data_IF_918712957345
#
_entry.id   IF_918712957345
#
_cell.length_a   1.000
_cell.length_b   1.000
_cell.length_c   1.000
_cell.angle_alpha   90.00
_cell.angle_beta   90.00
_cell.angle_gamma   90.00
#
_symmetry.space_group_name_H-M   'P 1'
#
loop_
_entity.id
_entity.type
_entity.pdbx_description
1 polymer ?
#
# COMPACT_ATOMS: atom_id res chain seq x y z
N UNK A 1 26.87 7.64 -15.58
CA UNK A 1 26.53 7.55 -13.82
C UNK A 1 27.77 6.30 -14.08
N UNK A 2 28.36 6.36 -12.85
CA UNK A 2 29.75 5.16 -12.51
C UNK A 2 28.64 3.64 -12.30
N UNK A 3 27.76 3.72 -11.83
CA UNK A 3 27.34 2.66 -11.90
C UNK A 3 26.41 1.72 -13.55
N UNK A 4 26.26 2.28 -14.51
CA UNK A 4 26.48 2.35 -16.04
C UNK A 4 27.58 1.44 -16.70
N UNK A 5 29.14 2.27 -15.94
CA UNK A 5 29.85 1.78 -16.48
C UNK A 5 30.64 0.73 -15.35
N UNK A 6 29.87 -0.04 -14.59
CA UNK A 6 30.49 -1.01 -13.43
C UNK A 6 28.98 -2.10 -14.07
N UNK A 7 28.63 -1.99 -14.97
CA UNK A 7 27.52 -3.29 -15.01
C UNK A 7 26.49 -3.31 -13.38
N UNK A 8 26.39 -2.32 -12.70
CA UNK A 8 25.29 -1.97 -11.29
C UNK A 8 23.92 -1.87 -11.42
N UNK A 9 23.53 -1.38 -12.16
CA UNK A 9 22.32 -1.11 -12.91
C UNK A 9 21.34 -2.36 -12.56
N UNK A 10 21.36 -3.66 -12.71
CA UNK A 10 20.54 -4.72 -12.75
C UNK A 10 20.38 -5.08 -11.20
N UNK A 11 21.56 -4.85 -10.54
CA UNK A 11 21.89 -5.50 -8.87
C UNK A 11 21.50 -4.29 -8.42
N UNK A 12 21.48 -2.95 -8.63
CA UNK A 12 20.39 -1.74 -8.13
C UNK A 12 18.93 -1.86 -8.40
N UNK A 13 18.63 -1.81 -9.11
CA UNK A 13 17.02 -2.63 -9.40
C UNK A 13 16.76 -4.06 -9.20
N UNK A 14 17.16 -4.49 -8.81
CA UNK A 14 17.19 -6.08 -7.86
C UNK A 14 16.64 -5.64 -6.15
N UNK A 15 17.83 -4.37 -5.90
CA UNK A 15 17.59 -4.21 -4.25
C UNK A 15 16.26 -3.01 -4.12
N UNK A 16 15.93 -2.31 -5.46
CA UNK A 16 15.05 -1.48 -5.56
C UNK A 16 13.83 -2.16 -5.32
N UNK A 17 13.59 -3.58 -5.90
CA UNK A 17 12.54 -4.16 -5.53
C UNK A 17 11.99 -4.29 -4.58
N UNK A 18 12.76 -4.59 -3.36
CA UNK A 18 12.51 -4.85 -1.87
C UNK A 18 12.15 -3.62 -1.27
N UNK A 19 12.07 -2.37 -1.92
CA UNK A 19 11.60 -1.24 -1.12
C UNK A 19 10.03 -1.23 -0.77
N UNK A 20 10.10 -0.68 -0.10
CA UNK A 20 8.16 -0.27 0.10
C UNK A 20 7.23 1.14 -0.32
N UNK A 21 8.13 1.56 -0.86
CA UNK A 21 7.87 2.64 -1.78
C UNK A 21 9.20 3.24 -2.64
N UNK A 22 8.39 3.83 -3.73
CA UNK A 22 9.52 4.47 -4.62
C UNK A 22 10.58 5.37 -4.15
N UNK A 23 11.59 5.24 -3.98
CA UNK A 23 13.16 6.38 -3.10
C UNK A 23 14.10 5.59 -4.15
N UNK A 24 14.72 6.84 -3.80
CA UNK A 24 16.57 6.78 -3.96
C UNK A 24 16.81 5.58 -3.23
N UNK A 25 18.31 4.96 -4.35
CA UNK A 25 18.85 3.52 -3.50
C UNK A 25 20.02 4.51 -2.29
N UNK A 26 20.52 5.86 -2.84
CA UNK A 26 21.01 6.31 -2.01
C UNK A 26 20.44 6.72 -0.62
N UNK A 27 21.43 6.12 0.52
CA UNK A 27 20.86 6.39 2.02
C UNK A 27 21.82 7.59 2.20
N UNK A 28 21.86 8.58 2.61
CA UNK A 28 22.80 9.66 3.28
C UNK A 28 22.72 9.79 4.83
N UNK A 29 24.01 9.50 5.14
CA UNK A 29 24.27 9.50 6.29
C UNK A 29 25.90 9.07 6.90
N UNK A 30 25.88 8.76 8.22
CA UNK A 30 27.44 8.01 8.29
C UNK A 30 27.18 7.06 8.54
N UNK A 31 27.84 6.22 7.61
CA UNK A 31 28.04 5.06 6.79
C UNK A 31 28.18 4.24 8.21
N UNK A 32 29.03 4.22 9.60
CA UNK A 32 29.29 3.45 10.22
C UNK A 32 28.15 3.17 11.24
N UNK A 33 27.30 4.25 10.97
CA UNK A 33 26.07 4.22 11.94
C UNK A 33 24.82 3.56 11.08
N UNK A 34 25.05 3.36 9.80
CA UNK A 34 24.15 2.73 8.69
C UNK A 34 24.44 1.11 9.34
N UNK A 35 25.87 0.84 9.21
CA UNK A 35 26.49 -0.58 9.09
C UNK A 35 26.00 -1.02 10.75
N UNK A 36 25.94 -0.21 11.94
CA UNK A 36 25.90 -0.77 13.20
C UNK A 36 24.71 -0.78 13.26
N UNK A 37 23.16 -0.22 12.60
CA UNK A 37 21.95 -0.15 12.81
C UNK A 37 21.56 -1.78 11.82
N UNK A 38 22.30 -1.90 10.54
CA UNK A 38 21.77 -3.13 9.82
C UNK A 38 22.38 -4.57 10.49
N UNK A 39 23.82 -4.23 11.00
CA UNK A 39 24.08 -5.53 11.58
C UNK A 39 23.56 -5.57 12.60
N UNK A 40 23.18 -4.59 13.72
CA UNK A 40 21.85 -5.25 15.08
C UNK A 40 20.91 -6.03 14.16
N UNK A 41 19.74 -5.03 13.45
CA UNK A 41 18.71 -5.64 12.93
C UNK A 41 18.72 -6.93 11.76
N UNK A 42 19.74 -7.52 11.38
CA UNK A 42 20.26 -9.00 11.14
C UNK A 42 19.38 -9.92 11.97
N UNK A 43 20.12 -9.23 13.56
CA UNK A 43 20.06 -10.93 14.62
C UNK A 43 18.26 -10.58 15.40
N UNK A 44 16.92 -9.78 14.57
CA UNK A 44 16.03 -10.00 14.70
C UNK A 44 14.98 -10.50 13.65
N UNK A 45 14.18 -11.20 13.81
CA UNK A 45 12.92 -11.69 12.76
C UNK A 45 11.86 -10.75 13.05
N UNK A 46 11.93 -9.66 12.13
CA UNK A 46 10.90 -8.41 12.20
C UNK A 46 9.80 -8.79 10.92
N UNK A 47 8.93 -8.19 11.49
CA UNK A 47 7.35 -8.47 10.45
C UNK A 47 7.62 -7.09 9.45
N UNK A 48 7.55 -7.72 7.96
CA UNK A 48 8.19 -6.90 6.75
C UNK A 48 7.44 -5.48 7.28
N UNK A 49 8.22 -4.60 6.51
CA UNK A 49 7.27 -3.21 6.67
C UNK A 49 5.99 -2.63 5.45
N UNK A 50 5.02 -2.68 5.96
CA UNK A 50 3.83 -2.16 5.22
C UNK A 50 4.65 -1.56 3.79
N UNK A 51 3.52 -1.86 3.07
CA UNK A 51 3.49 -0.61 2.04
C UNK A 51 3.39 0.12 1.92
N UNK A 52 3.53 1.67 1.59
CA UNK A 52 3.29 3.31 1.91
C UNK A 52 3.69 3.48 0.54
N UNK A 53 2.33 4.62 0.23
CA UNK A 53 2.67 5.14 -0.85
C UNK A 53 3.08 6.72 -0.69
N UNK A 54 3.39 7.23 -1.62
CA UNK A 54 4.18 8.45 -1.51
C UNK A 54 3.58 9.39 -0.86
N UNK A 55 3.54 10.32 0.50
CA UNK A 55 2.76 10.97 1.66
C UNK A 55 3.82 12.33 1.43
N UNK A 56 4.27 12.90 0.47
CA UNK A 56 4.67 14.16 0.16
C UNK A 56 3.71 15.35 -0.20
N UNK A 57 3.20 15.24 -1.47
CA UNK A 57 1.87 15.35 -1.27
C UNK A 57 0.54 15.22 -0.45
N UNK A 58 0.64 14.60 -0.01
CA UNK A 58 -0.71 14.72 1.53
C UNK A 58 -0.03 15.39 3.02
N UNK A 59 1.44 15.74 2.97
CA UNK A 59 1.82 16.14 3.80
C UNK A 59 1.68 17.98 3.22
N UNK A 60 2.13 18.33 1.91
CA UNK A 60 2.25 19.46 1.82
C UNK A 60 0.61 19.82 1.44
N UNK A 61 -0.15 19.06 1.54
CA UNK A 61 -1.76 19.62 1.82
C UNK A 61 -2.22 19.72 3.25
N UNK A 62 -1.91 18.91 3.87
CA UNK A 62 -2.09 19.42 5.30
C UNK A 62 -1.47 20.28 5.91
N UNK A 63 0.01 20.87 5.06
CA UNK A 63 0.51 21.91 5.87
C UNK A 63 0.06 23.16 5.28
N UNK A 64 -1.05 23.16 3.85
CA UNK A 64 -2.13 24.26 4.13
C UNK A 64 -2.93 23.84 4.29
N UNK A 65 -3.55 23.16 5.50
CA UNK A 65 -4.66 23.16 6.51
C UNK A 65 -5.68 22.38 5.70
N UNK A 66 -5.56 21.35 4.26
CA UNK A 66 -6.31 20.82 4.01
C UNK A 66 -6.78 19.43 4.04
N UNK A 67 -7.78 18.96 3.73
CA UNK A 67 -8.39 17.31 4.56
C UNK A 67 -7.68 16.75 3.06
N UNK A 68 -7.17 15.68 3.50
CA UNK A 68 -6.81 14.42 2.86
C UNK A 68 -7.94 13.25 2.81
N UNK A 69 -7.56 12.48 2.43
CA UNK A 69 -8.63 11.48 2.06
C UNK A 69 -7.94 10.37 2.64
N UNK A 70 -9.22 9.50 3.30
CA UNK A 70 -8.92 8.15 4.27
C UNK A 70 -8.28 7.23 3.80
N UNK A 71 -7.98 6.95 3.07
CA UNK A 71 -7.24 5.74 2.59
C UNK A 71 -5.53 6.97 2.67
N UNK A 72 -5.54 7.68 2.32
CA UNK A 72 -3.79 8.64 2.69
C UNK A 72 -3.89 8.56 4.26
N UNK A 73 -4.30 8.87 5.26
CA UNK A 73 -4.83 8.64 6.41
C UNK A 73 -4.19 7.32 7.04
N UNK A 74 -4.98 6.54 6.44
CA UNK A 74 -4.74 5.08 6.77
C UNK A 74 -3.26 4.88 6.39
N UNK A 75 -2.45 5.30 5.45
CA UNK A 75 -1.06 4.80 5.25
C UNK A 75 -0.16 5.65 5.99
N UNK A 76 -0.88 6.71 7.18
CA UNK A 76 0.65 7.11 8.25
C UNK A 76 -0.22 6.42 9.03
N UNK A 77 -1.30 6.39 9.50
CA UNK A 77 -1.57 4.79 10.41
C UNK A 77 -0.59 3.65 10.45
N UNK A 78 -0.41 2.79 9.05
CA UNK A 78 0.05 1.65 8.53
C UNK A 78 1.81 2.20 9.26
N UNK A 79 2.54 3.51 8.92
CA UNK A 79 3.55 4.23 9.81
C UNK A 79 3.56 4.18 11.44
N UNK A 80 2.74 4.79 12.13
CA UNK A 80 3.00 4.88 13.39
C UNK A 80 2.78 3.07 13.38
N UNK A 81 1.74 2.41 13.57
CA UNK A 81 1.49 1.30 13.88
C UNK A 81 2.64 0.51 13.66
N UNK A 82 3.63 0.56 12.76
CA UNK A 82 4.77 -0.57 12.46
C UNK A 82 5.82 0.10 13.74
N UNK A 83 6.12 1.34 13.84
CA UNK A 83 7.22 1.57 14.67
C UNK A 83 6.84 1.52 16.47
N UNK A 84 4.88 1.70 16.43
CA UNK A 84 4.47 0.87 18.03
C UNK A 84 5.08 -0.62 17.53
N UNK A 85 4.82 -1.28 16.71
CA UNK A 85 5.00 -3.13 16.71
C UNK A 85 6.96 -2.85 17.21
N UNK A 86 8.08 -1.84 16.48
CA UNK A 86 8.92 -1.91 16.84
C UNK A 86 9.58 -1.62 18.00
N UNK A 87 8.54 -0.77 18.92
CA UNK A 87 9.20 -0.49 20.26
C UNK A 87 8.76 -1.50 20.97
N UNK A 88 8.22 -2.79 20.73
CA UNK A 88 7.73 -3.66 21.76
C UNK A 88 9.59 -4.87 21.72
N UNK A 89 10.60 -4.76 20.90
CA UNK A 89 11.52 -4.91 20.59
C UNK A 89 13.06 -4.63 21.80
N UNK A 90 13.16 -4.84 22.38
CA UNK A 90 14.65 -4.91 23.08
C UNK A 90 15.69 -4.78 22.11
N UNK A 91 16.03 -3.59 21.74
CA UNK A 91 16.88 -3.45 20.77
C UNK A 91 18.19 -2.45 21.80
N UNK A 92 19.20 -2.72 21.17
CA UNK A 92 20.50 -2.25 22.11
C UNK A 92 21.13 -1.41 20.95
N UNK A 93 21.96 -0.82 22.03
CA UNK A 93 23.08 0.47 21.39
C UNK A 93 22.46 1.82 20.46
N UNK A 94 23.09 1.51 18.92
CA UNK A 94 22.36 2.78 18.30
C UNK A 94 20.92 2.93 17.63
N UNK A 95 20.93 1.37 17.96
CA UNK A 95 18.97 1.15 17.04
C UNK A 95 18.63 1.43 18.53
N UNK A 96 18.60 0.75 19.38
CA UNK A 96 18.00 1.48 20.29
C UNK A 96 17.39 3.04 20.76
N UNK A 97 18.76 3.65 20.66
CA UNK A 97 18.87 5.19 20.85
C UNK A 97 18.14 5.88 19.39
N UNK A 98 18.02 4.82 18.49
CA UNK A 98 17.05 5.85 17.32
C UNK A 98 15.52 5.54 17.13
N UNK A 99 15.22 3.95 17.88
CA UNK A 99 13.47 3.91 17.47
C UNK A 99 13.21 4.53 19.11
N UNK A 100 13.99 4.56 19.97
CA UNK A 100 13.54 5.71 21.54
C UNK A 100 13.45 6.99 20.99
N UNK A 101 13.73 7.58 20.28
CA UNK A 101 13.52 9.25 20.09
C UNK A 101 12.32 9.11 18.93
N UNK A 102 11.78 8.29 18.42
CA UNK A 102 10.35 8.38 18.00
C UNK A 102 9.22 8.16 18.58
N UNK A 103 8.88 9.42 19.85
CA UNK A 103 7.84 9.67 20.01
C UNK A 103 6.88 9.62 19.72
N UNK A 104 6.03 8.84 20.05
CA UNK A 104 4.33 8.56 18.66
C UNK A 104 3.13 9.57 19.89
N UNK A 105 3.22 11.12 19.41
CA UNK A 105 1.98 11.43 20.54
C UNK A 105 0.47 10.26 19.92
N UNK A 106 0.35 10.42 21.85
CA UNK A 106 -1.19 9.72 22.65
C UNK A 106 -2.40 9.98 21.29
N UNK A 107 -2.48 11.12 20.62
CA UNK A 107 -3.88 11.90 20.20
C UNK A 107 -3.47 11.21 19.09
N UNK A 108 -2.47 10.36 18.05
CA UNK A 108 -2.23 9.87 16.59
C UNK A 108 -2.92 8.34 17.11
N UNK A 109 -2.50 7.52 18.15
CA UNK A 109 -3.02 6.63 18.94
C UNK A 109 -4.76 6.12 18.17
N UNK A 110 -5.59 6.88 18.76
CA UNK A 110 -6.88 7.03 18.15
C UNK A 110 -7.07 6.70 16.55
N UNK A 111 -6.16 7.08 15.63
CA UNK A 111 -6.14 7.54 14.08
C UNK A 111 -5.83 5.58 14.26
N UNK A 112 -4.76 5.61 14.60
CA UNK A 112 -4.00 3.75 14.48
C UNK A 112 -5.23 2.68 14.89
N UNK A 113 -5.68 2.97 15.91
CA UNK A 113 -7.19 1.86 16.68
C UNK A 113 -7.95 1.80 15.89
N UNK A 114 -8.46 2.94 14.78
CA UNK A 114 -9.66 3.17 14.17
C UNK A 114 -10.33 2.71 12.93
N UNK A 115 -8.79 1.63 12.03
CA UNK A 115 -8.80 1.09 11.22
C UNK A 115 -8.58 -0.44 10.98
N UNK A 116 -9.24 -1.45 10.13
CA UNK A 116 -8.90 -2.37 10.41
C UNK A 116 -7.71 -2.74 9.24
N UNK A 117 -7.27 -3.87 9.02
CA UNK A 117 -6.51 -4.48 7.99
C UNK A 117 -6.48 -3.90 6.54
N UNK A 118 -7.76 -3.75 6.18
CA UNK A 118 -8.17 -3.01 4.50
C UNK A 118 -8.09 -1.68 4.50
N UNK A 119 -7.89 -1.21 5.82
CA UNK A 119 -8.00 0.48 5.66
C UNK A 119 -9.53 1.18 5.65
N UNK A 120 -10.16 -0.06 6.23
CA UNK A 120 -11.72 0.73 6.15
C UNK A 120 -11.84 1.17 7.68
N UNK A 121 -12.92 1.80 8.09
CA UNK A 121 -12.94 2.61 9.74
C UNK A 121 -13.36 1.15 9.92
N UNK A 122 -12.93 0.96 11.40
CA UNK A 122 -13.49 -0.45 12.45
C UNK A 122 -15.26 -0.10 12.71
N UNK A 123 -16.18 -1.11 12.55
CA UNK A 123 -17.19 -1.07 13.48
C UNK A 123 -17.45 -1.10 14.70
N UNK A 124 -18.43 0.24 15.28
CA UNK A 124 -18.09 0.53 17.23
C UNK A 124 -17.07 2.03 16.90
N UNK A 125 -16.59 2.15 15.73
CA UNK A 125 -15.70 3.58 15.95
C UNK A 125 -16.75 4.76 15.53
N UNK A 126 -18.15 4.85 14.94
CA UNK A 126 -19.02 5.50 14.26
C UNK A 126 -19.91 4.59 14.18
N UNK A 127 -21.03 5.41 15.12
CA UNK A 127 -22.54 4.66 15.42
C UNK A 127 -23.04 5.08 13.88
N UNK A 128 -23.14 6.31 13.24
CA UNK A 128 -23.77 6.99 12.33
C UNK A 128 -22.98 6.31 11.09
N UNK A 129 -21.68 5.77 10.80
CA UNK A 129 -21.38 5.00 9.98
C UNK A 129 -21.91 3.39 10.07
N UNK A 130 -21.70 2.76 10.84
CA UNK A 130 -22.54 1.50 11.63
C UNK A 130 -24.11 1.46 11.09
N UNK A 131 -24.74 2.64 11.09
CA UNK A 131 -26.30 2.52 11.21
C UNK A 131 -26.44 2.64 9.57
N UNK A 132 -25.67 3.49 8.63
CA UNK A 132 -25.35 3.53 7.42
C UNK A 132 -25.37 2.32 6.40
N UNK A 133 -23.81 1.45 7.02
CA UNK A 133 -23.88 0.18 6.53
C UNK A 133 -24.51 -0.94 6.45
N UNK A 134 -25.11 -0.66 7.86
CA UNK A 134 -26.27 -1.93 8.08
C UNK A 134 -27.62 -1.44 7.16
N UNK A 135 -28.14 -0.14 7.02
CA UNK A 135 -29.26 0.22 6.02
C UNK A 135 -28.45 0.00 4.68
N UNK A 136 -27.62 0.04 4.26
CA UNK A 136 -27.29 -0.54 2.78
C UNK A 136 -26.86 -1.78 2.66
N UNK A 137 -26.88 -2.59 3.91
CA UNK A 137 -27.04 -4.14 3.60
C UNK A 137 -28.41 -4.69 3.41
N UNK A 138 -29.28 -3.96 4.45
CA UNK A 138 -30.56 -4.48 4.35
C UNK A 138 -31.36 -4.13 2.67
N UNK A 139 -30.84 -3.05 2.73
CA UNK A 139 -31.93 -2.10 1.15
C UNK A 139 -31.35 -3.39 0.12
N UNK A 140 -29.85 -3.62 0.49
CA UNK A 140 -29.47 -4.83 -0.89
C UNK A 140 -30.11 -6.07 -1.15
N UNK A 141 -30.69 -6.37 0.24
CA UNK A 141 -31.31 -7.55 0.62
C UNK A 141 -32.49 -7.66 0.03
N UNK A 142 -33.46 -6.24 0.55
CA UNK A 142 -34.79 -5.90 -0.17
C UNK A 142 -34.85 -6.13 -1.46
N UNK A 143 -33.69 -5.09 -2.48
CA UNK A 143 -33.70 -4.95 -4.11
C UNK A 143 -33.60 -6.42 -4.64
N UNK A 144 -32.75 -7.47 -3.54
CA UNK A 144 -33.03 -8.76 -4.05
C UNK A 144 -33.75 -9.51 -4.06
N UNK A 145 -34.50 -9.36 -2.60
CA UNK A 145 -35.57 -9.74 -2.61
C UNK A 145 -37.01 -9.71 -3.48
N UNK A 146 -37.01 -8.63 -3.85
CA UNK A 146 -38.07 -7.56 -4.47
C UNK A 146 -37.65 -8.07 -6.01
N UNK A 147 -36.30 -8.51 -6.80
CA UNK A 147 -36.51 -9.41 -7.88
C UNK A 147 -36.31 -10.35 -8.50
N UNK A 148 -36.51 -11.68 -7.18
CA UNK A 148 -36.62 -12.53 -7.06
C UNK A 148 -38.60 -12.61 -6.69
N UNK A 149 -38.78 -11.87 -6.25
CA UNK A 149 -40.25 -11.77 -6.64
C UNK A 149 -40.87 -11.44 -7.94
N UNK A 150 -39.98 -10.39 -8.58
CA UNK A 150 -40.41 -10.35 -9.90
C UNK A 150 -40.35 -11.65 -10.81
N UNK A 151 -38.94 -12.04 -10.60
CA UNK A 151 -38.67 -13.51 -11.62
C UNK A 151 -39.80 -14.52 -11.17
N UNK A 152 -39.92 -14.83 -9.87
CA UNK A 152 -41.43 -15.91 -9.43
C UNK A 152 -42.22 -15.74 -9.90
N UNK A 153 -42.77 -14.11 -10.79
CA UNK A 153 -44.34 -13.92 -10.94
C UNK A 153 -44.93 -14.87 -12.50
N UNK A 154 -45.65 -15.93 -12.36
CA UNK A 154 -46.12 -16.39 -13.07
C UNK A 154 -46.42 -15.80 -14.42
N UNK A 155 -46.67 -14.61 -14.70
CA UNK A 155 -47.44 -13.99 -15.45
C UNK A 155 -46.39 -13.19 -16.14
N UNK A 156 -44.96 -13.31 -15.47
CA UNK A 156 -43.71 -12.57 -16.19
C UNK A 156 -42.88 -13.94 -16.97
N UNK A 157 -42.95 -15.47 -16.56
CA UNK A 157 -42.24 -16.08 -16.71
C UNK A 157 -42.51 -16.53 -17.91
N UNK A 158 -43.22 -16.38 -18.68
CA UNK A 158 -43.54 -16.43 -20.81
C UNK A 158 -42.19 -15.39 -21.16
N UNK A 159 -42.28 -13.87 -20.47
CA UNK A 159 -41.59 -13.24 -20.99
C UNK A 159 -39.58 -13.23 -20.86
N UNK A 160 -39.50 -14.42 -19.22
CA UNK A 160 -38.48 -14.43 -19.07
C UNK A 160 -37.28 -14.91 -19.69
N UNK A 161 -36.27 -14.74 -19.92
CA UNK A 161 -34.73 -15.81 -20.90
C UNK A 161 -34.76 -16.77 -20.04
N UNK A 162 -34.09 -15.99 -18.72
CA UNK A 162 -33.78 -16.99 -18.20
C UNK A 162 -34.31 -16.87 -16.51
N UNK A 163 -34.02 -17.41 -15.65
CA UNK A 163 -34.16 -16.70 -14.17
C UNK A 163 -32.89 -16.63 -13.02
N UNK A 164 -32.01 -15.37 -13.83
CA UNK A 164 -31.06 -15.30 -13.30
C UNK A 164 -31.14 -13.37 -13.28
N UNK A 165 -30.22 -12.61 -12.30
CA UNK A 165 -30.10 -11.25 -12.53
C UNK A 165 -29.17 -10.93 -13.08
N UNK A 166 -28.96 -10.42 -14.14
CA UNK A 166 -27.64 -9.62 -14.95
C UNK A 166 -27.21 -8.36 -14.43
N UNK A 167 -25.72 -8.04 -14.44
CA UNK A 167 -25.47 -6.69 -13.99
C UNK A 167 -24.94 -5.72 -15.36
N UNK A 168 -26.30 -5.38 -15.88
CA UNK A 168 -25.73 -4.12 -17.19
C UNK A 168 -25.71 -2.66 -16.77
N UNK A 169 -24.56 -2.06 -16.83
CA UNK A 169 -24.33 -0.68 -16.47
C UNK A 169 -24.21 -0.40 -15.02
N UNK A 170 -23.62 -1.45 -14.16
CA UNK A 170 -23.65 -1.62 -12.67
C UNK A 170 -24.93 -1.72 -11.99
N UNK A 171 -26.33 -1.85 -12.84
CA UNK A 171 -27.82 -2.14 -12.34
C UNK A 171 -27.98 -3.18 -12.56
N UNK A 172 -28.58 -4.10 -11.24
CA UNK A 172 -29.29 -5.25 -11.56
C UNK A 172 -30.69 -5.51 -12.44
N UNK A 173 -30.46 -5.99 -13.53
CA UNK A 173 -31.36 -6.84 -14.21
C UNK A 173 -32.09 -7.63 -14.69
N UNK A 174 -33.05 -8.06 -15.49
CA UNK A 174 -33.61 -9.14 -15.75
C UNK A 174 -33.84 -9.05 -17.15
N UNK A 175 -33.37 -10.14 -17.83
CA UNK A 175 -33.42 -10.59 -19.15
C UNK A 175 -34.67 -10.87 -20.05
N UNK A 176 -35.39 -10.05 -21.23
CA UNK A 176 -37.20 -10.25 -21.00
C UNK A 176 -37.18 -10.34 -22.88
N UNK A 177 -38.07 -10.59 -23.46
CA UNK A 177 -38.17 -11.29 -24.62
C UNK A 177 -39.43 -9.79 -24.68
N UNK A 178 -39.73 -9.32 -25.97
CA UNK A 178 -40.44 -8.31 -26.40
C UNK A 178 -42.08 -8.64 -25.81
N UNK A 179 -42.98 -7.86 -25.85
CA UNK A 179 -44.01 -7.78 -25.35
C UNK A 179 -43.89 -7.78 -23.39
N UNK A 180 -42.86 -8.24 -22.91
CA UNK A 180 -42.91 -8.23 -21.55
C UNK A 180 -43.91 -6.39 -20.78
N UNK A 181 -43.63 -5.44 -21.47
CA UNK A 181 -44.61 -4.92 -20.92
C UNK A 181 -45.92 -4.73 -20.80
N UNK A 182 -46.46 -5.81 -21.42
CA UNK A 182 -47.81 -5.87 -20.77
C UNK A 182 -48.02 -6.14 -19.00
N UNK A 183 -46.78 -6.63 -18.37
CA UNK A 183 -46.63 -7.25 -17.27
C UNK A 183 -45.40 -6.80 -16.34
N UNK A 184 -45.13 -6.51 -16.82
CA UNK A 184 -44.04 -5.47 -15.85
C UNK A 184 -43.54 -4.15 -16.69
N UNK A 185 -43.94 -3.24 -15.31
CA UNK A 185 -43.70 -2.00 -16.09
C UNK A 185 -41.51 -2.06 -15.51
N UNK A 186 -41.35 -1.88 -16.50
CA UNK A 186 -39.55 -1.45 -16.10
C UNK A 186 -39.08 -0.82 -17.02
N UNK A 187 -37.55 -0.09 -16.89
CA UNK A 187 -37.06 0.89 -17.83
C UNK A 187 -36.43 -0.26 -18.64
N UNK A 188 -36.13 0.31 -19.83
CA UNK A 188 -35.36 -0.91 -20.86
C UNK A 188 -33.45 0.38 -20.95
N UNK A 189 -32.65 -1.03 -20.41
CA UNK A 189 -31.34 -0.09 -20.00
C UNK A 189 -30.69 -0.52 -20.90
N UNK A 190 -30.66 -1.86 -21.81
CA UNK A 190 -29.78 -2.41 -22.62
C UNK A 190 -30.46 -3.34 -23.74
N UNK A 191 -30.07 -3.94 -24.62
CA UNK A 191 -30.65 -4.66 -25.57
C UNK A 191 -29.45 -5.66 -26.10
N UNK A 192 -30.00 -6.89 -25.72
CA UNK A 192 -28.59 -8.34 -26.27
C UNK A 192 -28.83 -8.01 -27.75
N UNK A 193 -27.17 -8.80 -28.24
CA UNK A 193 -27.41 -8.97 -29.69
C UNK A 193 -28.48 -10.04 -30.30
N UNK A 194 -28.60 -10.71 -29.61
CA UNK A 194 -29.92 -11.67 -29.75
C UNK A 194 -31.41 -11.21 -29.82
N UNK A 195 -31.42 -9.88 -29.34
CA UNK A 195 -32.64 -9.16 -29.75
C UNK A 195 -33.49 -8.91 -28.30
N UNK A 196 -32.58 -9.58 -27.04
CA UNK A 196 -33.97 -9.37 -25.69
C UNK A 196 -33.02 -8.08 -24.98
N UNK A 197 -34.04 -7.85 -23.90
CA UNK A 197 -33.74 -6.70 -23.67
C UNK A 197 -33.37 -6.66 -22.02
N UNK A 198 -32.85 -6.27 -21.50
CA UNK A 198 -32.01 -6.26 -20.07
C UNK A 198 -32.87 -4.73 -19.06
N UNK A 199 -34.01 -5.49 -18.36
CA UNK A 199 -35.31 -4.39 -17.85
C UNK A 199 -34.44 -4.03 -16.34
N UNK A 200 -34.92 -2.95 -15.82
CA UNK A 200 -34.89 -2.48 -14.38
C UNK A 200 -36.30 -2.19 -14.08
N UNK A 201 -36.87 -2.94 -13.41
CA UNK A 201 -38.33 -3.11 -13.04
C UNK A 201 -38.60 -1.86 -12.18
N UNK A 202 -39.77 -1.34 -12.26
CA UNK A 202 -40.04 0.04 -11.70
C UNK A 202 -39.95 -0.17 -9.98
N UNK A 203 -40.42 -1.29 -10.10
CA UNK A 203 -40.86 -1.55 -8.50
C UNK A 203 -39.73 -1.74 -7.98
N UNK A 204 -38.47 -2.05 -8.01
CA UNK A 204 -36.97 -1.49 -7.24
C UNK A 204 -36.25 -0.37 -7.18
N UNK A 205 -37.12 1.20 -7.97
CA UNK A 205 -36.97 2.18 -8.34
C UNK A 205 -36.86 2.56 -6.71
N UNK A 206 -37.49 2.85 -6.07
CA UNK A 206 -37.30 3.70 -4.54
C UNK A 206 -36.36 2.60 -4.07
N UNK A 207 -35.93 1.76 -3.81
CA UNK A 207 -35.33 0.85 -3.41
C UNK A 207 -33.43 1.43 -3.93
N UNK A 208 -33.35 1.46 -5.23
CA UNK A 208 -32.61 2.01 -5.72
C UNK A 208 -32.19 3.47 -5.61
N UNK A 209 -33.02 4.37 -5.65
CA UNK A 209 -33.24 5.77 -5.17
C UNK A 209 -32.96 5.81 -3.35
N UNK A 210 -33.14 4.88 -2.61
CA UNK A 210 -32.75 5.17 -1.22
C UNK A 210 -31.33 4.37 -1.19
N UNK A 211 -30.74 3.58 -1.91
CA UNK A 211 -28.96 3.11 -2.35
C UNK A 211 -28.50 4.27 -2.24
N UNK A 212 -28.72 4.87 -3.38
CA UNK A 212 -27.95 5.94 -3.57
C UNK A 212 -27.67 6.60 -2.54
N UNK A 213 -28.49 7.28 -1.85
CA UNK A 213 -29.15 8.14 -0.96
C UNK A 213 -27.59 7.81 0.43
N UNK A 214 -28.66 6.52 0.47
CA UNK A 214 -27.35 6.13 1.86
C UNK A 214 -25.74 6.11 1.36
N UNK A 215 -25.66 5.75 0.15
CA UNK A 215 -23.94 5.90 -0.81
C UNK A 215 -23.90 7.21 -0.05
N UNK A 216 -24.78 8.26 -0.53
CA UNK A 216 -23.86 9.81 0.06
C UNK A 216 -23.89 10.06 0.97
N UNK A 217 -24.86 9.71 2.07
CA UNK A 217 -24.93 9.80 3.45
C UNK A 217 -23.70 9.16 3.38
N UNK A 218 -23.38 7.77 3.73
CA UNK A 218 -21.94 7.65 4.32
C UNK A 218 -20.86 8.15 3.39
N UNK A 219 -20.80 8.96 2.26
CA UNK A 219 -19.71 9.67 1.75
C UNK A 219 -19.62 10.60 3.05
N UNK A 220 -20.21 11.14 2.91
CA UNK A 220 -21.07 12.75 3.76
C UNK A 220 -20.28 11.69 5.33
N UNK A 221 -20.64 10.93 5.47
CA UNK A 221 -19.77 10.52 7.07
C UNK A 221 -18.50 10.16 6.92
N UNK A 222 -17.80 9.41 5.73
CA UNK A 222 -16.58 9.11 5.70
C UNK A 222 -16.01 10.37 5.88
N UNK A 223 -16.39 11.47 5.03
CA UNK A 223 -15.56 13.22 4.47
C UNK A 223 -15.58 13.93 6.16
N UNK A 224 -16.57 13.61 6.68
CA UNK A 224 -16.47 14.29 7.96
C UNK A 224 -15.78 13.55 9.07
N UNK A 225 -15.56 12.13 9.05
CA UNK A 225 -14.03 11.84 9.97
C UNK A 225 -13.20 11.76 9.53
N UNK A 226 -13.09 11.75 7.79
CA UNK A 226 -12.17 12.30 7.13
C UNK A 226 -10.87 14.26 7.43
N UNK A 227 -11.95 14.63 7.63
CA UNK A 227 -11.52 16.02 8.26
C UNK A 227 -11.15 15.88 9.60
N UNK A 228 -12.23 15.55 10.60
CA UNK A 228 -11.43 15.33 11.90
C UNK A 228 -10.10 14.56 11.80
N UNK A 229 -9.67 13.71 11.69
CA UNK A 229 -8.50 13.16 11.76
C UNK A 229 -7.51 13.74 10.74
N UNK A 230 -7.85 14.54 9.81
CA UNK A 230 -6.92 15.34 9.17
C UNK A 230 -6.60 16.86 9.97
N UNK A 231 -7.43 17.49 10.48
CA UNK A 231 -6.91 18.40 11.59
C UNK A 231 -6.09 17.71 12.61
N UNK A 232 -6.55 16.59 13.16
CA UNK A 232 -5.57 16.12 14.02
C UNK A 232 -4.08 15.43 13.83
N UNK A 233 -3.84 15.42 12.34
CA UNK A 233 -2.71 15.31 11.48
C UNK A 233 -2.04 16.61 11.49
N UNK A 234 -2.51 17.44 11.30
CA UNK A 234 -2.11 19.22 10.99
C UNK A 234 -1.42 19.22 12.04
N UNK A 235 -2.53 19.08 13.77
CA UNK A 235 -1.83 19.59 14.96
C UNK A 235 -0.17 18.97 14.86
N UNK A 236 -0.15 17.69 14.51
CA UNK A 236 1.61 17.13 14.70
C UNK A 236 2.05 17.00 13.32
N UNK A 237 1.95 17.91 12.08
CA UNK A 237 2.79 18.24 11.15
C UNK A 237 4.41 17.57 11.24
N UNK A 238 4.76 18.84 12.22
CA UNK A 238 6.47 18.40 12.44
C UNK A 238 6.53 16.49 12.59
N UNK A 239 5.99 16.00 13.09
CA UNK A 239 5.82 14.31 14.26
C UNK A 239 5.48 13.93 12.66
N UNK A 240 4.70 13.97 11.64
CA UNK A 240 4.77 13.52 10.66
C UNK A 240 5.78 13.25 9.54
N UNK A 241 6.60 14.74 9.14
CA UNK A 241 7.54 14.98 8.35
C UNK A 241 8.47 14.01 9.04
N UNK A 242 9.05 14.30 10.19
CA UNK A 242 9.70 13.31 11.13
C UNK A 242 9.28 11.62 10.77
N UNK A 243 8.50 11.22 11.13
CA UNK A 243 8.30 9.66 10.67
C UNK A 243 8.17 9.18 9.41
N UNK A 244 7.83 9.93 8.26
CA UNK A 244 7.63 9.60 7.19
C UNK A 244 8.96 9.47 6.91
N UNK A 245 10.35 10.60 7.14
CA UNK A 245 11.32 10.38 6.78
C UNK A 245 12.20 9.21 8.03
N UNK A 246 11.69 8.76 8.53
CA UNK A 246 12.30 7.56 9.72
C UNK A 246 11.77 6.06 9.45
N UNK A 247 10.86 6.47 8.75
CA UNK A 247 10.20 5.34 7.80
C UNK A 247 11.57 4.76 6.69
N UNK A 248 11.09 5.81 5.34
CA UNK A 248 12.26 5.55 4.73
C UNK A 248 13.27 4.85 5.22
N UNK A 249 14.38 5.53 5.80
CA UNK A 249 15.68 5.01 6.69
C UNK A 249 15.53 3.73 6.87
N UNK A 250 14.36 3.19 7.82
CA UNK A 250 13.87 2.11 8.51
C UNK A 250 13.89 1.17 6.88
N UNK A 251 13.14 1.24 5.61
CA UNK A 251 13.07 0.62 4.82
C UNK A 251 14.13 0.51 4.03
N UNK A 252 15.07 1.51 4.06
CA UNK A 252 16.47 1.36 3.13
C UNK A 252 17.05 0.45 3.94
N UNK A 253 17.01 -0.26 5.55
CA UNK A 253 17.75 -0.83 6.06
C UNK A 253 17.31 -2.06 6.14
N UNK A 254 15.98 -2.49 6.14
CA UNK A 254 15.17 -3.62 5.86
C UNK A 254 15.43 -4.28 4.94
N UNK A 255 15.00 -3.58 3.24
CA UNK A 255 15.46 -3.69 2.03
C UNK A 255 16.84 -4.65 2.00
N UNK A 256 17.71 -3.98 2.48
CA UNK A 256 19.25 -4.20 2.09
C UNK A 256 19.45 -5.70 2.97
N UNK A 257 18.50 -5.77 3.74
CA UNK A 257 18.77 -6.88 4.66
C UNK A 257 17.84 -7.90 3.78
N UNK A 258 16.91 -7.91 3.40
CA UNK A 258 16.35 -8.66 2.50
C UNK A 258 17.18 -9.34 1.62
N UNK A 259 17.47 -8.19 0.59
CA UNK A 259 18.58 -8.54 -0.70
C UNK A 259 19.41 -8.67 -0.28
N UNK A 260 20.22 -8.59 0.85
CA UNK A 260 21.59 -9.54 1.29
C UNK A 260 21.35 -10.98 1.47
N UNK A 261 20.06 -11.95 2.46
CA UNK A 261 19.47 -12.98 2.46
C UNK A 261 18.86 -13.48 1.22
N UNK A 262 18.87 -13.21 0.33
CA UNK A 262 18.15 -13.76 -0.96
C UNK A 262 19.56 -13.83 -1.99
N UNK A 263 20.68 -13.19 -1.45
CA UNK A 263 21.72 -13.36 -2.75
C UNK A 263 23.08 -13.88 -1.72
N UNK A 264 22.76 -14.61 -0.53
CA UNK A 264 23.72 -14.75 0.52
C UNK A 264 25.03 -13.65 0.37
N UNK A 265 24.68 -12.60 0.77
CA UNK A 265 25.51 -11.49 0.50
C UNK A 265 25.75 -11.01 1.79
N UNK A 266 27.09 -10.34 2.29
CA UNK A 266 27.72 -9.85 3.88
C UNK A 266 27.46 -8.60 3.47
N UNK A 267 27.09 -7.84 4.91
CA UNK A 267 27.47 -6.53 4.93
C UNK A 267 29.00 -6.58 5.04
N UNK A 268 30.14 -5.78 4.14
CA UNK A 268 31.48 -5.30 4.74
C UNK A 268 31.40 -3.44 5.01
N UNK A 269 31.91 -3.10 6.08
CA UNK A 269 32.43 -1.71 6.33
C UNK A 269 33.35 -1.51 6.04
N UNK A 270 33.99 -0.94 4.93
CA UNK A 270 34.91 -0.51 4.53
C UNK A 270 36.09 -0.06 5.62
N UNK A 271 37.33 -0.74 5.72
CA UNK A 271 38.21 -0.01 6.69
C UNK A 271 38.99 1.28 6.11
N UNK A 272 38.90 2.16 6.16
CA UNK A 272 39.50 4.10 5.71
C UNK A 272 40.50 3.42 6.33
N UNK A 273 41.62 4.01 5.09
CA UNK A 273 43.15 4.17 5.44
C UNK A 273 42.93 5.40 5.11
N UNK A 274 44.36 6.50 5.50
CA UNK A 274 44.80 7.59 5.58
C UNK A 274 44.15 8.24 4.26
N UNK A 275 43.96 7.68 3.04
CA UNK A 275 44.23 8.55 1.98
C UNK A 275 42.39 8.40 1.41
N UNK A 276 41.88 7.80 2.01
CA UNK A 276 40.36 7.72 1.82
C UNK A 276 40.33 7.01 -0.10
N UNK A 277 41.27 6.00 -0.25
CA UNK A 277 41.20 5.40 -1.26
C UNK A 277 40.97 3.97 -1.06
N UNK A 278 40.25 2.54 -1.64
CA UNK A 278 40.34 1.54 -1.63
C UNK A 278 41.94 1.08 -2.32
N UNK A 279 42.59 0.70 -1.26
CA UNK A 279 43.92 0.02 -1.10
C UNK A 279 43.53 -1.43 -1.63
N UNK A 280 42.59 -2.02 -1.24
CA UNK A 280 42.48 -3.77 -1.71
C UNK A 280 41.36 -4.37 -1.42
N UNK A 281 41.03 -5.13 -2.50
CA UNK A 281 39.68 -6.06 -2.71
C UNK A 281 40.22 -7.07 -2.43
N UNK A 282 39.64 -8.14 -1.20
CA UNK A 282 40.20 -9.40 -0.32
C UNK A 282 38.62 -10.29 -0.95
N UNK A 283 38.75 -11.06 -1.66
CA UNK A 283 37.73 -12.20 -2.52
C UNK A 283 36.64 -11.60 -2.90
N UNK A 284 36.71 -10.47 -3.45
CA UNK A 284 35.28 -9.76 -3.96
C UNK A 284 35.09 -10.48 -4.84
N UNK A 285 34.01 -10.84 -5.47
CA UNK A 285 33.13 -11.36 -6.63
C UNK A 285 32.27 -9.88 -7.05
N UNK A 286 32.23 -9.78 -8.55
CA UNK A 286 30.94 -8.89 -9.17
C UNK A 286 29.88 -9.35 -8.70
N UNK A 287 29.24 -8.55 -8.32
CA UNK A 287 27.44 -8.54 -7.95
C UNK A 287 26.46 -8.77 -9.43
N UNK A 288 26.93 -8.17 -10.59
CA UNK A 288 26.60 -8.24 -11.40
C UNK A 288 26.71 -9.81 -12.43
N UNK A 289 27.98 -10.37 -12.28
CA UNK A 289 27.92 -11.79 -12.63
C UNK A 289 27.91 -13.01 -12.22
N UNK A 290 26.68 -13.57 -12.77
CA UNK A 290 26.20 -14.95 -12.01
C UNK A 290 27.77 -15.66 -12.27
N UNK A 291 28.11 -16.71 -11.32
CA UNK A 291 29.26 -17.80 -10.59
C UNK A 291 30.32 -17.01 -10.96
N UNK A 292 30.35 -15.38 -10.40
CA UNK A 292 31.65 -14.99 -10.70
C UNK A 292 32.57 -15.66 -9.44
N UNK A 293 34.11 -16.01 -10.16
CA UNK A 293 35.08 -15.95 -9.10
C UNK A 293 35.49 -15.03 -8.32
N UNK A 294 35.90 -15.57 -6.96
CA UNK A 294 36.36 -14.67 -6.50
C UNK A 294 37.47 -13.98 -6.66
N UNK A 295 38.04 -13.14 -6.63
CA UNK A 295 39.37 -12.15 -6.96
C UNK A 295 39.85 -11.00 -6.03
N UNK A 296 41.21 -11.04 -5.77
CA UNK A 296 42.17 -10.01 -4.58
C UNK A 296 43.05 -9.61 -5.17
N UNK A 297 42.98 -7.97 -5.18
CA UNK A 297 43.04 -6.95 -5.90
C UNK A 297 44.17 -5.89 -5.01
N UNK A 298 45.19 -5.50 -4.93
CA UNK A 298 46.05 -4.92 -4.47
C UNK A 298 46.07 -3.57 -5.35
N UNK A 299 45.64 -2.18 -4.90
CA UNK A 299 45.47 -1.26 -5.52
C UNK A 299 46.57 -0.13 -4.67
N UNK A 300 47.43 -0.75 -3.67
CA UNK A 300 49.04 0.12 -3.03
C UNK A 300 49.76 0.78 -4.36
N UNK A 301 50.07 -0.22 -5.19
CA UNK A 301 51.05 -0.17 -6.15
C UNK A 301 50.61 0.96 -7.18
N UNK A 302 52.13 2.14 -7.60
CA UNK A 302 51.35 2.70 -8.73
C UNK A 302 51.00 2.68 -9.79
N UNK A 303 51.46 0.82 -10.42
CA UNK A 303 51.26 0.56 -11.94
C UNK A 303 50.25 -1.00 -11.25
N UNK A 304 49.42 -1.42 -11.73
CA UNK A 304 48.44 -2.85 -11.77
C UNK A 304 48.61 -3.00 -12.96
N UNK A 305 48.83 -4.24 -13.34
CA UNK A 305 48.67 -4.50 -14.65
C UNK A 305 47.28 -5.93 -14.26
N UNK A 306 46.59 -5.79 -15.41
CA UNK A 306 45.06 -6.85 -14.44
C UNK A 306 45.41 -7.79 -16.48
N UNK A 307 45.70 -8.79 -16.06
CA UNK A 307 45.89 -9.85 -17.34
C UNK A 307 44.58 -11.05 -16.99
N UNK A 308 44.36 -11.55 -18.37
CA UNK A 308 43.29 -12.13 -18.07
C UNK A 308 42.84 -12.98 -19.74
N UNK A 309 42.52 -14.30 -20.35
CA UNK A 309 42.26 -14.72 -21.10
C UNK A 309 40.29 -13.63 -21.69
N UNK A 310 40.47 -12.72 -22.46
CA UNK A 310 38.89 -12.31 -22.55
C UNK A 310 38.17 -13.20 -23.09
N UNK A 311 37.21 -14.47 -22.59
CA UNK A 311 36.28 -15.10 -22.70
C UNK A 311 35.33 -13.85 -23.34
N UNK A 312 35.33 -14.35 -24.86
CA UNK A 312 33.82 -13.53 -25.64
C UNK A 312 33.01 -14.33 -24.93
#
# INVERSE_FOLDING_TARGET
>A
MITKKLDLDGHLDSLVSFFRRDKSVILDGDINIHYSIIKELENFTLKTPPQITNLDSPIAYLQKQGNIKLYEIYEFSKIISYFIYLKKFNFSNKLENWIDKIIIPNELLKITESFNDKGEILEGFSNDLDNVNQNLYLNRDAIKQKLYGVINNKNLQPYLIDHQVHLVHGEQTLMVRAGFNHVLKAKVLDRSQSGFFYVLPHSISELKQRQADLVNLKDDIIYKISKEFSSLLTKHLMFLKFINKEFDKYDHYQARIEFAKIGDKNFILPKTSNYNKVQKLVDFKHPALHNAKSITVDFTKSVIMITGVNAG
#
